data_IF_889925445326
#
_entry.id   IF_889925445326
#
_cell.length_a   1.000
_cell.length_b   1.000
_cell.length_c   1.000
_cell.angle_alpha   90.00
_cell.angle_beta   90.00
_cell.angle_gamma   90.00
#
_symmetry.space_group_name_H-M   'P 1'
#
loop_
_entity.id
_entity.type
_entity.pdbx_description
1 polymer ?
#
# COMPACT_ATOMS: atom_id res chain seq x y z
N UNK A 1 -9.31 6.11 -12.72
CA UNK A 1 -10.36 6.48 -13.14
C UNK A 1 -11.33 5.82 -12.53
N UNK A 2 -12.17 4.53 -12.76
CA UNK A 2 -13.62 4.03 -12.99
C UNK A 2 -14.25 3.73 -11.63
N UNK A 3 -13.23 4.18 -10.66
CA UNK A 3 -13.64 4.76 -9.36
C UNK A 3 -14.45 6.06 -9.45
N UNK A 4 -13.86 6.70 -10.18
CA UNK A 4 -14.54 8.36 -10.49
C UNK A 4 -15.82 8.17 -11.24
N UNK A 5 -16.06 7.05 -12.39
CA UNK A 5 -17.13 7.33 -13.66
C UNK A 5 -17.68 5.88 -13.90
N UNK A 6 -17.50 4.79 -12.92
CA UNK A 6 -17.97 3.14 -13.41
C UNK A 6 -19.76 3.55 -12.71
N UNK A 7 -20.89 2.92 -13.53
CA UNK A 7 -21.78 3.62 -13.03
C UNK A 7 -22.37 2.13 -11.96
N UNK A 8 -21.40 1.34 -11.48
CA UNK A 8 -21.62 0.86 -10.57
C UNK A 8 -21.33 0.74 -8.80
N UNK A 9 -20.45 1.98 -8.89
CA UNK A 9 -20.23 2.64 -8.15
C UNK A 9 -18.31 2.14 -7.92
N UNK A 10 -17.66 1.98 -9.10
CA UNK A 10 -16.48 1.67 -8.88
C UNK A 10 -15.50 0.33 -8.86
N UNK A 11 -14.40 0.06 -8.95
CA UNK A 11 -13.73 -0.82 -8.96
C UNK A 11 -13.92 -1.38 -6.83
N UNK A 12 -14.43 -2.68 -7.26
CA UNK A 12 -14.84 -3.17 -6.17
C UNK A 12 -13.19 -3.78 -5.11
N UNK A 13 -13.58 -3.43 -3.42
CA UNK A 13 -11.60 -3.86 -3.16
C UNK A 13 -11.15 -5.25 -3.61
N UNK A 14 -11.96 -6.67 -3.78
CA UNK A 14 -11.32 -7.57 -4.63
C UNK A 14 -10.32 -6.79 -5.87
N UNK A 15 -11.10 -6.15 -6.54
CA UNK A 15 -10.03 -5.85 -7.96
C UNK A 15 -8.39 -5.67 -7.99
N UNK A 16 -8.04 -5.04 -7.45
CA UNK A 16 -6.30 -5.20 -6.92
C UNK A 16 -6.08 -6.12 -6.58
N UNK A 17 -6.31 -7.14 -5.57
CA UNK A 17 -5.90 -8.33 -4.96
C UNK A 17 -5.76 -9.32 -6.41
N UNK A 18 -7.21 -8.98 -7.01
CA UNK A 18 -6.99 -10.21 -8.57
C UNK A 18 -6.11 -9.29 -9.54
N UNK A 19 -6.10 -8.33 -9.60
CA UNK A 19 -4.68 -7.75 -10.50
C UNK A 19 -3.52 -8.27 -10.41
N UNK A 20 -3.22 -8.60 -9.03
CA UNK A 20 -1.72 -8.41 -8.63
C UNK A 20 -1.39 -10.23 -9.35
N UNK A 21 -2.42 -10.53 -9.52
CA UNK A 21 -2.28 -12.17 -10.13
C UNK A 21 -2.37 -12.48 -11.41
N UNK A 22 -2.85 -11.60 -12.05
CA UNK A 22 -3.76 -12.06 -13.36
C UNK A 22 -3.06 -11.01 -14.22
N UNK A 23 -2.68 -9.73 -14.31
CA UNK A 23 -3.01 -8.38 -15.36
C UNK A 23 -1.55 -8.19 -15.07
N UNK A 24 -1.05 -8.22 -14.01
CA UNK A 24 0.34 -7.82 -13.45
C UNK A 24 1.38 -8.96 -13.74
N UNK A 25 0.89 -10.76 -14.26
CA UNK A 25 1.60 -11.64 -14.58
C UNK A 25 1.94 -10.71 -16.23
N UNK A 26 1.06 -9.96 -16.83
CA UNK A 26 2.32 -9.48 -18.03
C UNK A 26 3.04 -8.35 -18.23
N UNK A 27 3.69 -7.74 -17.15
CA UNK A 27 3.88 -7.05 -16.68
C UNK A 27 3.36 -5.38 -16.34
N UNK A 28 3.74 -4.18 -16.39
CA UNK A 28 3.91 -2.90 -15.21
C UNK A 28 2.22 -2.63 -15.66
N UNK A 29 1.79 -1.63 -14.72
CA UNK A 29 0.36 -1.04 -14.91
C UNK A 29 0.44 0.27 -14.33
N UNK A 30 0.47 0.93 -15.83
CA UNK A 30 -0.02 2.56 -15.07
C UNK A 30 -1.39 2.45 -14.19
N UNK A 31 -1.46 2.15 -13.09
CA UNK A 31 -2.93 2.31 -12.25
C UNK A 31 -2.81 3.41 -11.85
N UNK A 32 -2.49 4.56 -11.52
CA UNK A 32 -2.25 5.75 -11.04
C UNK A 32 -2.78 5.62 -9.91
N UNK A 33 -1.89 5.19 -8.76
CA UNK A 33 -2.60 5.19 -7.11
C UNK A 33 -2.25 6.62 -6.59
N UNK A 34 -2.82 6.48 -5.28
CA UNK A 34 -2.20 7.79 -4.17
C UNK A 34 -3.36 8.37 -3.63
N UNK A 35 -4.66 8.61 -4.11
CA UNK A 35 -6.04 9.30 -3.46
C UNK A 35 -5.99 9.44 -1.95
N UNK A 36 -6.03 10.54 -1.63
CA UNK A 36 -6.18 11.02 -0.69
C UNK A 36 -7.45 11.65 0.05
N UNK A 37 -8.05 12.16 -0.62
CA UNK A 37 -9.62 12.19 -0.77
C UNK A 37 -10.63 11.17 -1.22
N UNK A 38 -10.56 10.04 -0.13
CA UNK A 38 -11.45 8.80 -0.92
C UNK A 38 -13.02 9.52 -1.52
N UNK A 39 -13.26 10.37 -0.64
CA UNK A 39 -14.55 10.57 -0.99
C UNK A 39 -14.75 11.32 -2.12
N UNK A 40 -15.87 11.42 -3.59
CA UNK A 40 -16.32 12.17 -4.30
C UNK A 40 -17.53 13.34 -4.11
N UNK A 41 -17.05 14.15 -3.25
CA UNK A 41 -17.96 15.27 -3.63
C UNK A 41 -19.41 15.54 -4.34
N UNK A 42 -18.51 15.37 -5.58
CA UNK A 42 -19.16 15.64 -6.89
C UNK A 42 -20.58 14.35 -7.58
N UNK A 43 -20.39 13.14 -7.00
CA UNK A 43 -20.24 12.14 -7.33
C UNK A 43 -20.74 11.52 -5.81
N UNK A 44 -21.88 11.48 -5.19
CA UNK A 44 -22.21 10.61 -4.00
C UNK A 44 -22.58 8.83 -4.24
N UNK A 45 -22.61 8.53 -5.72
CA UNK A 45 -22.85 7.23 -5.45
C UNK A 45 -21.52 6.42 -6.36
N UNK A 46 -20.49 7.11 -6.08
CA UNK A 46 -19.61 6.78 -6.50
C UNK A 46 -18.17 7.05 -5.22
N UNK A 47 -17.54 5.80 -5.36
CA UNK A 47 -16.35 6.13 -3.95
C UNK A 47 -15.13 5.31 -4.82
N UNK A 48 -14.37 6.18 -4.03
CA UNK A 48 -12.71 4.90 -4.43
C UNK A 48 -12.88 3.91 -3.04
N UNK A 49 -13.04 2.83 -3.66
CA UNK A 49 -13.43 1.71 -2.13
C UNK A 49 -11.96 0.41 -1.83
N UNK A 50 -11.66 2.08 -1.20
CA UNK A 50 -9.95 1.31 -0.16
C UNK A 50 -10.05 2.41 0.87
N UNK A 51 -9.30 2.13 1.70
CA UNK A 51 -8.62 2.75 2.72
C UNK A 51 -7.50 3.48 2.47
N UNK A 52 -6.90 4.63 3.32
CA UNK A 52 -5.36 5.41 2.31
C UNK A 52 -4.37 4.63 2.57
N UNK A 53 -4.46 3.64 4.15
CA UNK A 53 -3.21 3.08 3.66
C UNK A 53 -3.10 1.81 2.78
N UNK A 54 -3.97 1.57 2.18
CA UNK A 54 -4.07 0.65 1.02
C UNK A 54 -3.74 1.76 -0.20
N UNK A 55 -4.04 2.86 -0.59
CA UNK A 55 -3.58 3.82 -1.77
C UNK A 55 -1.92 3.98 -1.71
N UNK A 56 -1.45 3.89 0.17
CA UNK A 56 0.05 4.36 0.36
C UNK A 56 0.74 2.66 -0.01
N UNK A 57 -0.22 1.71 -0.26
CA UNK A 57 0.39 0.71 0.13
C UNK A 57 0.84 0.17 -1.71
N UNK A 58 -0.29 0.26 -2.47
CA UNK A 58 -0.17 0.18 -4.37
C UNK A 58 1.29 0.63 -4.55
N UNK A 59 1.79 1.54 -4.20
CA UNK A 59 2.87 1.96 -4.75
C UNK A 59 4.51 0.69 -5.12
N UNK A 60 4.17 0.05 -3.87
CA UNK A 60 4.42 -1.08 -3.73
C UNK A 60 4.14 -2.82 -4.27
N UNK A 61 2.66 -2.72 -4.14
CA UNK A 61 2.32 -3.53 -4.54
C UNK A 61 2.11 -3.76 -6.61
N UNK A 62 1.91 -2.66 -7.05
CA UNK A 62 1.37 -2.63 -8.22
C UNK A 62 2.50 -1.86 -8.79
N UNK A 63 3.24 -2.84 -9.56
CA UNK A 63 4.70 -2.62 -10.12
C UNK A 63 4.41 -1.40 -11.40
N UNK A 64 5.42 -0.23 -11.36
CA UNK A 64 5.27 0.19 -12.36
C UNK A 64 6.34 1.34 -12.52
N UNK A 65 7.79 1.07 -13.40
CA UNK A 65 8.60 2.38 -13.37
C UNK A 65 8.13 3.81 -13.72
N UNK A 66 7.14 4.22 -13.96
CA UNK A 66 6.46 5.31 -13.40
C UNK A 66 5.09 5.34 -12.34
N UNK A 67 5.20 5.72 -11.68
CA UNK A 67 3.56 5.73 -10.76
C UNK A 67 3.23 7.26 -10.63
N UNK A 68 2.06 7.31 -10.52
CA UNK A 68 1.71 8.85 -10.58
C UNK A 68 1.19 8.65 -9.39
N UNK A 69 1.38 10.23 -8.61
CA UNK A 69 0.97 10.92 -7.13
C UNK A 69 -1.09 11.08 -8.09
N UNK A 70 -2.10 10.59 -7.62
CA UNK A 70 -2.90 11.09 -9.25
C UNK A 70 -4.07 12.14 -8.56
N UNK A 71 -3.94 12.39 -7.19
CA UNK A 71 -5.07 13.31 -6.72
C UNK A 71 -4.46 14.88 -6.63
N UNK A 72 -5.15 15.93 -6.22
CA UNK A 72 -5.00 16.77 -6.57
C UNK A 72 -3.88 17.32 -5.19
N UNK A 73 -2.63 18.18 -5.26
CA UNK A 73 -1.90 18.67 -4.51
C UNK A 73 -2.46 19.10 -3.34
N UNK A 74 -3.46 19.84 -3.34
CA UNK A 74 -3.95 20.47 -2.20
C UNK A 74 -4.78 19.49 -1.23
N UNK A 75 -4.89 17.95 -1.68
CA UNK A 75 -5.29 16.72 -0.74
C UNK A 75 -3.59 16.67 -0.15
N UNK A 76 -2.64 16.98 -0.77
CA UNK A 76 -1.40 16.29 0.04
C UNK A 76 -0.65 17.32 0.79
N UNK A 77 -1.06 18.35 0.54
CA UNK A 77 -0.57 19.43 1.23
C UNK A 77 -0.52 19.59 2.63
N UNK A 78 0.57 19.12 3.66
CA UNK A 78 0.66 19.37 4.99
C UNK A 78 0.16 17.60 5.35
N UNK A 79 0.04 16.80 4.85
CA UNK A 79 -0.75 15.48 5.17
C UNK A 79 0.82 14.29 5.23
N UNK A 80 1.00 14.25 6.53
CA UNK A 80 1.92 13.54 6.98
C UNK A 80 2.55 11.73 6.28
N UNK A 81 0.97 10.97 5.49
CA UNK A 81 0.93 10.67 5.00
C UNK A 81 1.92 10.29 3.43
N UNK A 82 1.84 11.43 2.66
CA UNK A 82 2.31 12.15 1.99
C UNK A 82 3.87 11.61 1.69
N UNK A 83 4.65 11.84 2.61
CA UNK A 83 5.85 10.98 3.22
C UNK A 83 6.21 10.15 2.39
N UNK A 84 5.29 8.98 2.80
CA UNK A 84 6.00 7.62 1.89
C UNK A 84 5.99 7.66 0.58
N UNK A 85 5.21 8.39 -0.06
CA UNK A 85 5.01 8.51 -1.82
C UNK A 85 6.29 9.50 -1.90
N UNK A 86 6.67 9.92 -1.05
CA UNK A 86 7.99 10.90 -1.39
C UNK A 86 9.05 10.26 -1.26
N UNK A 87 9.11 8.71 -0.24
CA UNK A 87 10.41 8.15 0.07
C UNK A 87 10.33 7.16 -1.11
N UNK A 88 9.16 6.59 -1.28
CA UNK A 88 9.24 5.38 -2.24
C UNK A 88 10.13 5.30 -3.66
N UNK A 89 10.49 4.27 -3.74
CA UNK A 89 11.26 3.98 -5.38
C UNK A 89 10.32 3.24 -6.43
N UNK A 90 10.78 3.22 -7.20
CA UNK A 90 9.68 2.76 -8.19
C UNK A 90 10.62 2.31 -9.32
N UNK A 91 11.87 1.66 -9.11
CA UNK A 91 12.75 0.59 -9.94
C UNK A 91 13.51 0.06 -8.41
N UNK A 92 13.46 -1.55 -8.73
CA UNK A 92 13.59 -2.32 -7.84
C UNK A 92 14.90 -2.87 -8.50
N UNK A 93 15.95 -3.47 -7.56
CA UNK A 93 16.79 -4.51 -7.55
C UNK A 93 16.26 -5.79 -7.49
N UNK A 94 15.56 -6.44 -6.46
CA UNK A 94 14.65 -7.39 -6.00
C UNK A 94 13.26 -7.16 -5.80
N UNK A 95 12.63 -8.11 -5.76
CA UNK A 95 10.87 -7.99 -5.27
C UNK A 95 11.29 -10.11 -4.58
N UNK A 96 10.53 -9.64 -3.54
CA UNK A 96 9.77 -10.91 -2.71
C UNK A 96 8.11 -10.72 -2.34
N UNK A 97 7.63 -11.37 -2.86
CA UNK A 97 6.37 -11.81 -2.62
C UNK A 97 6.10 -12.66 -1.45
N UNK A 98 5.83 -12.02 -0.22
CA UNK A 98 5.79 -13.20 0.85
C UNK A 98 4.47 -13.42 1.30
N UNK A 99 3.76 -13.34 0.92
CA UNK A 99 2.48 -13.59 1.13
C UNK A 99 1.01 -13.05 0.10
N UNK A 100 0.16 -13.91 -0.19
CA UNK A 100 -0.90 -13.98 -0.93
C UNK A 100 -1.84 -15.08 -1.48
N UNK A 101 -3.14 -14.25 -1.75
CA UNK A 101 -4.25 -15.20 -2.00
C UNK A 101 -5.30 -14.67 -3.09
N UNK A 102 -5.68 -15.45 -4.13
CA UNK A 102 -5.98 -14.71 -5.50
C UNK A 102 -7.46 -13.63 -4.89
N UNK A 103 -7.38 -12.81 -5.09
CA UNK A 103 -9.25 -11.98 -5.01
C UNK A 103 -9.06 -11.57 -3.18
N UNK A 104 -8.12 -12.15 -2.82
CA UNK A 104 -8.27 -11.98 -1.38
C UNK A 104 -6.70 -11.03 -0.66
N UNK A 105 -5.69 -11.05 -0.68
CA UNK A 105 -4.84 -10.26 -0.21
C UNK A 105 -3.52 -10.57 -0.97
N UNK A 106 -2.90 -9.16 -1.00
CA UNK A 106 -0.97 -9.87 -1.31
C UNK A 106 -0.28 -9.24 -0.75
N UNK A 107 0.81 -9.40 -0.26
CA UNK A 107 2.05 -9.00 0.58
C UNK A 107 3.09 -8.70 -0.33
N UNK A 108 4.30 -7.46 -0.75
CA UNK A 108 5.07 -7.56 -1.37
C UNK A 108 6.29 -6.68 -0.59
N UNK A 109 7.56 -7.29 -0.75
CA UNK A 109 8.41 -6.00 -0.42
C UNK A 109 9.73 -5.99 -1.41
N UNK A 110 10.03 -4.98 -1.67
CA UNK A 110 11.04 -4.84 -2.89
C UNK A 110 12.09 -3.65 -2.08
N UNK A 111 13.30 -4.36 -2.82
CA UNK A 111 14.28 -3.35 -2.47
C UNK A 111 14.58 -2.61 -3.58
N UNK A 112 14.85 -1.46 -3.25
CA UNK A 112 15.20 -0.33 -4.04
C UNK A 112 16.08 -0.60 -4.72
N UNK A 113 16.41 0.09 -5.93
CA UNK A 113 17.71 -0.09 -6.97
C UNK A 113 18.80 0.69 -6.29
N UNK A 114 19.81 0.30 -6.52
CA UNK A 114 21.02 1.31 -5.70
C UNK A 114 20.87 1.79 -4.44
N UNK A 115 20.07 1.12 -4.02
CA UNK A 115 19.99 1.84 -2.59
C UNK A 115 20.02 0.17 -1.46
N UNK A 116 20.22 0.32 -0.25
CA UNK A 116 19.70 -0.50 0.91
C UNK A 116 18.27 -0.94 1.62
N UNK A 117 17.38 0.47 0.75
CA UNK A 117 16.11 0.38 1.85
C UNK A 117 15.24 -0.43 0.87
N UNK A 118 14.12 -0.96 1.82
CA UNK A 118 13.66 -1.52 1.28
C UNK A 118 12.05 -0.88 1.78
N UNK A 119 10.97 -1.37 0.75
CA UNK A 119 9.42 -1.22 0.75
C UNK A 119 8.56 -2.57 1.03
N UNK A 120 7.54 -2.20 2.02
CA UNK A 120 6.64 -3.28 1.74
C UNK A 120 5.15 -2.46 1.46
N UNK A 121 4.09 -3.58 0.85
CA UNK A 121 3.21 -3.13 0.35
C UNK A 121 1.67 -4.12 1.08
N UNK A 122 1.21 -4.09 1.25
CA UNK A 122 0.03 -5.13 1.47
C UNK A 122 -0.85 -4.60 1.41
N UNK A 123 -2.12 -5.65 0.47
CA UNK A 123 -3.66 -5.02 0.53
C UNK A 123 -4.86 -6.44 0.63
N UNK A 124 -6.05 -5.79 1.02
CA UNK A 124 -6.47 -7.04 0.86
C UNK A 124 -8.05 -6.48 0.39
N UNK A 125 -8.94 -7.32 0.04
CA UNK A 125 -10.04 -7.23 -0.34
C UNK A 125 -11.11 -7.04 0.41
N UNK A 126 -12.49 -7.22 0.76
CA UNK A 126 -13.74 -6.44 1.52
C UNK A 126 -13.36 -7.04 3.09
N UNK A 127 -12.75 -8.14 3.17
CA UNK A 127 -12.19 -8.67 4.05
C UNK A 127 -11.27 -8.29 4.50
N UNK A 128 -11.52 -8.06 6.37
CA UNK A 128 -10.43 -7.61 7.23
C UNK A 128 -9.83 -9.06 7.42
N UNK A 129 -8.18 -8.83 7.66
CA UNK A 129 -7.28 -9.66 7.57
C UNK A 129 -6.21 -9.45 8.12
N UNK A 130 -5.75 -10.51 9.52
CA UNK A 130 -4.40 -10.32 10.33
C UNK A 130 -3.09 -10.88 9.18
N UNK A 131 -2.23 -9.79 9.33
CA UNK A 131 -0.90 -10.63 8.40
C UNK A 131 0.13 -10.86 9.36
N UNK A 132 0.93 -11.76 9.50
CA UNK A 132 2.44 -11.48 9.82
C UNK A 132 2.95 -11.48 8.95
N UNK A 133 4.38 -10.61 9.02
CA UNK A 133 5.23 -9.99 7.95
C UNK A 133 6.70 -10.56 9.16
N UNK A 134 7.32 -11.52 8.71
CA UNK A 134 8.55 -12.42 8.64
C UNK A 134 9.95 -11.33 7.98
N UNK A 135 10.74 -10.72 8.53
CA UNK A 135 11.30 -9.66 8.26
C UNK A 135 12.72 -9.77 8.00
N UNK A 136 12.61 -11.12 7.91
CA UNK A 136 14.06 -12.33 7.16
C UNK A 136 14.58 -11.98 6.01
N UNK A 137 13.77 -11.20 5.05
CA UNK A 137 14.36 -10.91 3.88
C UNK A 137 14.96 -9.56 3.98
N UNK A 138 15.50 -8.90 5.37
CA UNK A 138 16.54 -7.89 5.58
C UNK A 138 17.74 -8.28 5.47
N UNK A 139 18.46 -7.68 5.02
CA UNK A 139 20.12 -8.04 5.20
C UNK A 139 20.56 -8.31 6.70
N UNK A 140 21.11 -9.35 6.69
CA UNK A 140 21.60 -10.11 8.60
C UNK A 140 22.41 -8.66 8.40
N UNK A 141 23.08 -8.76 10.00
CA UNK A 141 23.40 -7.74 10.63
C UNK A 141 23.20 -6.22 10.81
N UNK A 142 21.85 -5.97 9.47
CA UNK A 142 22.15 -4.55 9.49
C UNK A 142 20.60 -3.89 10.18
N UNK A 143 20.27 -2.53 10.88
CA UNK A 143 19.35 -2.50 11.58
C UNK A 143 18.88 -1.46 10.80
N UNK A 144 17.42 -1.78 10.70
CA UNK A 144 16.58 -0.56 9.82
C UNK A 144 15.53 0.30 10.70
N UNK A 145 15.30 1.47 10.53
CA UNK A 145 14.56 2.71 10.78
C UNK A 145 12.75 1.73 9.76
N UNK A 146 11.87 1.62 10.69
CA UNK A 146 10.66 1.42 10.06
C UNK A 146 9.50 2.50 10.24
N UNK A 147 9.35 2.86 8.81
CA UNK A 147 8.13 4.09 9.26
C UNK A 147 6.58 3.03 8.57
N UNK A 148 5.73 3.04 9.16
CA UNK A 148 4.69 1.82 9.29
C UNK A 148 3.54 2.53 9.05
N UNK A 149 2.50 3.00 7.82
CA UNK A 149 1.65 3.70 7.39
C UNK A 149 0.73 2.52 7.42
N UNK A 150 -0.30 2.26 8.20
CA UNK A 150 -1.63 1.10 8.89
C UNK A 150 -2.66 1.78 8.98
N UNK A 151 -3.56 0.62 8.75
CA UNK A 151 -4.96 1.19 8.63
C UNK A 151 -5.38 1.33 10.42
N UNK A 152 -5.59 2.52 10.54
CA UNK A 152 -5.99 2.98 12.19
C UNK A 152 -6.76 1.77 12.66
N UNK A 153 -7.72 1.41 13.95
CA UNK A 153 -8.58 0.37 14.82
C UNK A 153 -9.94 0.59 14.06
N UNK A 154 -10.58 1.85 13.81
CA UNK A 154 -11.77 1.99 13.41
C UNK A 154 -11.85 1.88 11.77
N UNK A 155 -10.80 1.72 10.96
CA UNK A 155 -10.76 2.33 9.74
C UNK A 155 -11.70 0.72 8.82
N UNK A 156 -12.05 1.61 7.62
CA UNK A 156 -13.09 0.91 6.68
C UNK A 156 -13.40 1.81 5.63
N UNK A 157 -12.84 1.03 4.38
CA UNK A 157 -12.77 1.13 3.25
C UNK A 157 -14.17 1.87 3.17
N UNK A 158 -15.55 1.85 3.14
CA UNK A 158 -16.74 2.60 3.20
C UNK A 158 -16.59 3.85 4.00
N UNK A 159 -16.71 3.55 5.05
CA UNK A 159 -17.51 4.62 6.46
C UNK A 159 -16.56 5.68 6.85
N UNK A 160 -15.36 4.74 7.17
CA UNK A 160 -13.81 5.44 7.78
C UNK A 160 -12.64 5.07 7.15
N UNK A 161 -12.41 5.47 5.48
CA UNK A 161 -11.29 4.92 4.92
C UNK A 161 -9.94 5.91 5.23
N UNK A 162 -10.12 7.35 5.85
CA UNK A 162 -9.08 7.96 6.24
C UNK A 162 -8.51 7.72 7.17
N UNK A 163 -8.82 7.01 8.64
CA UNK A 163 -8.50 6.42 9.21
C UNK A 163 -6.95 6.01 9.59
N UNK A 164 -6.09 5.78 10.03
CA UNK A 164 -4.48 5.44 9.64
C UNK A 164 -3.75 6.14 10.68
N UNK A 165 -3.01 5.24 10.96
CA UNK A 165 -1.88 5.32 11.99
C UNK A 165 -0.34 5.65 11.13
N UNK A 166 0.39 6.44 12.08
CA UNK A 166 2.18 6.15 11.87
C UNK A 166 2.84 5.97 12.85
N UNK A 167 3.54 4.73 12.92
CA UNK A 167 4.44 4.30 13.58
C UNK A 167 6.00 4.15 12.86
N UNK A 168 7.07 4.70 14.17
CA UNK A 168 8.51 4.31 14.03
C UNK A 168 8.85 3.32 14.51
N UNK A 169 9.82 2.44 14.10
CA UNK A 169 10.26 1.26 15.47
C UNK A 169 11.30 1.07 14.66
N UNK A 170 12.14 0.54 15.43
CA UNK A 170 13.92 0.07 14.86
C UNK A 170 13.55 -1.22 15.08
N UNK A 171 14.45 -2.23 13.63
CA UNK A 171 13.80 -3.57 13.29
C UNK A 171 15.14 -4.16 12.94
N UNK A 172 15.44 -5.72 12.72
CA UNK A 172 16.36 -6.33 12.52
C UNK A 172 15.86 -7.23 11.09
N UNK A 173 16.58 -7.88 10.70
CA UNK A 173 16.56 -9.41 9.59
C UNK A 173 15.68 -10.55 10.81
N UNK A 174 15.69 -10.17 11.85
CA UNK A 174 15.11 -11.32 13.02
C UNK A 174 13.49 -10.94 13.86
N UNK A 175 13.25 -9.72 12.95
CA UNK A 175 12.02 -9.49 13.62
C UNK A 175 10.94 -9.76 13.10
N UNK A 176 9.64 -10.19 13.47
CA UNK A 176 8.55 -10.58 12.88
C UNK A 176 7.12 -9.55 13.89
N UNK A 177 6.21 -8.88 12.82
CA UNK A 177 5.22 -7.91 13.59
C UNK A 177 3.38 -8.38 12.55
N UNK A 178 2.38 -8.77 13.31
CA UNK A 178 1.99 -8.89 12.74
C UNK A 178 0.81 -7.46 12.90
N UNK A 179 0.01 -7.52 11.82
CA UNK A 179 -0.94 -5.81 11.54
C UNK A 179 -1.94 -6.64 10.99
N UNK A 180 -3.15 -5.68 11.44
CA UNK A 180 -4.47 -5.77 10.81
C UNK A 180 -4.76 -4.83 9.56
N UNK A 181 -5.21 -5.86 8.56
CA UNK A 181 -5.61 -4.73 7.72
C UNK A 181 -7.31 -4.76 7.61
N UNK A 182 -7.53 -3.47 7.35
CA UNK A 182 -9.02 -3.08 7.35
C UNK A 182 -10.09 -3.94 5.95
N UNK A 183 -11.21 -3.97 6.17
CA UNK A 183 -12.16 -3.97 5.03
C UNK A 183 -11.57 -3.48 3.82
N UNK A 184 -11.20 -3.76 2.71
CA UNK A 184 -10.45 -2.76 1.60
C UNK A 184 -9.05 -1.64 1.92
N UNK A 185 -8.35 -2.80 2.91
CA UNK A 185 -7.50 -1.92 3.55
C UNK A 185 -6.12 -2.27 2.98
N UNK A 186 -4.79 -1.58 3.93
CA UNK A 186 -3.89 -2.45 3.57
C UNK A 186 -2.61 -1.30 4.48
N UNK A 187 -1.45 -2.04 4.08
CA UNK A 187 -0.16 -1.49 5.01
C UNK A 187 1.04 -0.86 4.00
N UNK A 188 1.30 -0.01 4.27
CA UNK A 188 2.62 0.53 3.69
C UNK A 188 4.09 0.41 4.92
N UNK A 189 4.76 0.36 4.33
CA UNK A 189 6.08 0.28 5.22
C UNK A 189 7.30 1.06 4.80
N UNK A 190 8.08 1.82 4.98
CA UNK A 190 9.99 1.97 4.71
C UNK A 190 10.65 1.96 5.26
N UNK A 191 11.38 0.98 5.08
CA UNK A 191 12.58 0.22 5.73
C UNK A 191 13.74 1.18 5.46
N UNK A 192 14.53 1.88 6.24
CA UNK A 192 15.84 2.71 5.49
C UNK A 192 16.41 2.15 6.35
N UNK A 193 17.36 1.52 5.63
CA UNK A 193 19.21 1.37 6.73
C UNK A 193 19.51 2.25 7.21
N UNK A 194 19.81 1.65 8.67
CA UNK A 194 20.65 2.83 9.22
C UNK A 194 21.88 2.81 9.31
N UNK A 195 22.78 3.38 9.18
CA UNK A 195 24.14 4.00 9.34
C UNK A 195 25.05 3.25 10.52
#
# INVERSE_FOLDING_TARGET
EFNAWASDGGNPPEHLPIVAFTRMLAGPIDFTPGVFEISLKTKPDNQINTTLAQQLALYVVIYSPIQMACDLPENYEGHPAFQFIRDVGVDWEQTVVLNGEVGDFVTIARQEKNTNNWFVGSITDENSREITIDFSFLDADKTYEATIYKDGEDAHYKNNPTNYAIEKVELTNSAEMTFKLAEGGGLAISLLQKN
#
